data_IF_455748518832
#
_entry.id   IF_455748518832
#
_cell.length_a   1.000
_cell.length_b   1.000
_cell.length_c   1.000
_cell.angle_alpha   90.00
_cell.angle_beta   90.00
_cell.angle_gamma   90.00
#
_symmetry.space_group_name_H-M   'P 1'
#
loop_
_entity.id
_entity.type
_entity.pdbx_description
1 polymer ?
#
# COMPACT_ATOMS: atom_id res chain seq x y z
N UNK A 1 36.25 -58.18 57.70
CA UNK A 1 35.76 -58.43 55.89
C UNK A 1 35.57 -56.97 54.95
N UNK A 2 36.12 -56.73 54.02
CA UNK A 2 35.70 -55.66 53.32
C UNK A 2 34.25 -55.76 52.47
N UNK A 3 33.65 -54.99 52.32
CA UNK A 3 33.43 -53.42 51.76
C UNK A 3 33.37 -53.20 50.68
N UNK A 4 32.27 -52.77 50.22
CA UNK A 4 31.48 -52.49 49.11
C UNK A 4 30.29 -51.70 49.56
N UNK A 5 30.33 -49.82 49.34
CA UNK A 5 29.53 -49.31 48.94
C UNK A 5 29.32 -48.09 47.96
N UNK A 6 28.46 -48.85 46.85
CA UNK A 6 28.30 -48.62 45.50
C UNK A 6 27.66 -46.93 45.46
N UNK A 7 28.97 -46.29 44.48
CA UNK A 7 28.81 -44.99 44.83
C UNK A 7 27.66 -44.26 43.62
N UNK A 8 26.56 -44.39 43.47
CA UNK A 8 25.53 -43.69 41.82
C UNK A 8 25.81 -42.21 41.43
N UNK A 9 26.32 -41.99 40.74
CA UNK A 9 26.92 -40.71 40.15
C UNK A 9 25.54 -40.27 38.96
N UNK A 10 24.59 -39.47 39.47
CA UNK A 10 23.90 -39.09 38.52
C UNK A 10 23.79 -38.12 37.43
N UNK A 11 23.91 -37.86 36.32
CA UNK A 11 24.35 -36.50 35.08
C UNK A 11 22.80 -36.19 35.09
N UNK A 12 23.02 -34.94 35.32
CA UNK A 12 22.03 -33.89 34.89
C UNK A 12 22.34 -33.45 33.65
N UNK A 13 22.03 -33.50 32.93
CA UNK A 13 21.72 -32.88 31.93
C UNK A 13 20.56 -31.56 31.34
N UNK A 14 21.35 -30.38 32.17
CA UNK A 14 20.64 -29.45 31.75
C UNK A 14 20.41 -28.55 30.26
N UNK A 15 19.60 -28.67 29.42
CA UNK A 15 19.39 -28.15 28.26
C UNK A 15 19.55 -26.53 28.80
N UNK A 16 20.26 -25.67 28.40
CA UNK A 16 20.30 -24.24 27.92
C UNK A 16 19.38 -23.97 26.69
N UNK A 17 18.18 -23.36 27.14
CA UNK A 17 17.20 -22.85 26.04
C UNK A 17 17.78 -22.16 26.09
N UNK A 18 18.92 -21.49 24.89
CA UNK A 18 18.95 -20.18 24.32
C UNK A 18 18.10 -19.61 23.65
N UNK A 19 17.09 -18.65 24.56
CA UNK A 19 16.31 -17.73 23.50
C UNK A 19 16.92 -16.67 23.27
N UNK A 20 17.27 -17.11 21.86
CA UNK A 20 17.88 -15.95 21.30
C UNK A 20 16.85 -14.82 20.88
N UNK A 21 16.70 -13.84 21.70
CA UNK A 21 16.02 -12.57 21.54
C UNK A 21 16.31 -11.60 20.05
N UNK A 22 15.66 -12.02 19.09
CA UNK A 22 15.92 -11.12 18.00
C UNK A 22 16.03 -9.87 18.05
N UNK A 23 17.27 -9.00 18.08
CA UNK A 23 17.08 -7.59 18.34
C UNK A 23 16.56 -6.84 17.02
N UNK A 24 15.83 -6.31 17.85
CA UNK A 24 15.55 -4.62 16.64
C UNK A 24 16.53 -4.68 15.66
N UNK A 25 16.19 -4.50 14.24
CA UNK A 25 16.90 -3.88 13.39
C UNK A 25 16.61 -3.14 12.88
N UNK A 26 17.96 -1.97 12.29
CA UNK A 26 17.39 -0.84 11.67
C UNK A 26 17.45 -0.92 10.37
N UNK A 27 16.33 0.19 9.47
CA UNK A 27 15.88 0.35 8.51
C UNK A 27 16.39 -0.58 7.35
N UNK A 28 17.83 -0.14 7.53
CA UNK A 28 18.33 -0.98 5.74
C UNK A 28 18.29 -0.29 4.93
N UNK A 29 17.98 -1.75 4.12
CA UNK A 29 17.46 -1.43 2.26
C UNK A 29 16.25 -1.86 2.44
N UNK A 30 15.55 -1.48 3.40
CA UNK A 30 13.98 -2.42 3.18
C UNK A 30 12.90 -1.22 3.53
N UNK A 31 11.80 -0.74 2.47
CA UNK A 31 11.21 -0.01 1.90
C UNK A 31 9.47 0.14 2.90
N UNK A 32 9.09 1.06 3.06
CA UNK A 32 7.63 0.96 3.82
C UNK A 32 7.08 1.78 2.92
N UNK A 33 6.38 1.63 2.55
CA UNK A 33 4.83 1.57 1.58
C UNK A 33 3.65 2.23 2.23
N UNK A 34 2.65 2.55 2.27
CA UNK A 34 1.60 2.89 2.61
C UNK A 34 0.03 2.80 1.16
N UNK A 35 -0.38 2.04 1.26
CA UNK A 35 -2.00 2.77 0.53
C UNK A 35 -2.33 3.51 1.24
N UNK A 36 -2.64 4.94 0.41
CA UNK A 36 -3.69 6.13 0.97
C UNK A 36 -4.68 5.90 0.45
N UNK A 37 -5.92 6.11 1.18
CA UNK A 37 -6.64 6.23 1.79
C UNK A 37 -7.31 7.84 1.72
N UNK A 38 -8.71 7.71 1.20
CA UNK A 38 -9.11 9.58 1.66
C UNK A 38 -10.44 9.66 2.93
N UNK A 39 -9.97 10.37 3.47
CA UNK A 39 -11.36 10.47 4.50
C UNK A 39 -12.58 10.89 4.21
N UNK A 40 -13.61 11.40 4.96
CA UNK A 40 -14.91 11.86 4.09
C UNK A 40 -14.49 13.43 4.06
N UNK A 41 -13.81 14.06 4.34
CA UNK A 41 -13.14 15.44 4.10
C UNK A 41 -12.57 15.31 2.37
N UNK A 42 -12.40 14.13 1.92
CA UNK A 42 -11.72 14.04 0.56
C UNK A 42 -11.29 14.82 0.14
N UNK A 43 -9.85 15.60 0.93
CA UNK A 43 -8.68 15.84 1.11
C UNK A 43 -7.55 14.63 0.89
N UNK A 44 -7.28 14.54 -0.49
CA UNK A 44 -6.07 13.39 -0.79
C UNK A 44 -4.57 14.34 -0.31
N UNK A 45 -4.46 15.21 -0.17
CA UNK A 45 -3.54 15.74 0.34
C UNK A 45 -3.08 15.75 1.81
N UNK A 46 -4.39 15.95 2.37
CA UNK A 46 -4.38 16.26 3.65
C UNK A 46 -3.71 14.40 4.13
N UNK A 47 -4.86 13.69 3.78
CA UNK A 47 -4.52 11.90 4.11
C UNK A 47 -3.02 11.93 3.46
N UNK A 48 -2.70 11.82 2.63
CA UNK A 48 -1.37 11.77 1.99
C UNK A 48 0.09 12.49 2.69
N UNK A 49 -0.41 13.35 3.55
CA UNK A 49 0.34 13.91 4.76
C UNK A 49 1.08 13.20 5.82
N UNK A 50 -0.73 12.35 6.31
CA UNK A 50 -0.26 11.39 7.66
C UNK A 50 0.55 10.44 7.03
N UNK A 51 0.71 9.73 5.37
CA UNK A 51 1.66 8.93 5.58
C UNK A 51 3.26 9.38 5.43
N UNK A 52 3.15 10.28 5.17
CA UNK A 52 4.91 10.72 4.90
C UNK A 52 4.97 10.88 6.14
N UNK A 53 4.19 11.91 6.83
CA UNK A 53 4.65 11.68 8.47
C UNK A 53 4.95 10.47 9.22
N UNK A 54 4.14 9.52 8.50
CA UNK A 54 4.93 7.69 8.72
C UNK A 54 5.49 7.55 8.38
N UNK A 55 6.38 8.16 7.21
CA UNK A 55 7.76 8.06 6.63
C UNK A 55 7.55 6.41 5.64
N UNK A 56 6.48 7.36 5.14
CA UNK A 56 6.08 6.23 3.61
C UNK A 56 7.47 6.58 2.07
N UNK A 57 7.88 6.00 2.05
CA UNK A 57 8.88 5.91 1.06
C UNK A 57 8.14 5.35 -0.06
N UNK A 58 7.17 4.76 -0.28
CA UNK A 58 6.63 4.33 -1.86
C UNK A 58 5.02 3.94 -1.72
N UNK A 59 4.26 4.71 -2.34
CA UNK A 59 2.87 4.09 -2.25
C UNK A 59 2.47 3.09 -3.18
N UNK A 60 1.05 2.41 -2.61
CA UNK A 60 0.40 1.56 -3.32
C UNK A 60 -0.53 1.73 -4.35
N UNK A 61 -0.42 1.70 -5.30
CA UNK A 61 -1.17 2.14 -6.50
C UNK A 61 -1.98 0.59 -7.28
N UNK A 62 -3.23 0.65 -7.46
CA UNK A 62 -3.73 -0.42 -8.19
C UNK A 62 -4.52 0.19 -8.96
N UNK A 63 -4.43 -0.38 -10.28
CA UNK A 63 -5.73 -0.41 -11.10
C UNK A 63 -6.12 -1.34 -12.00
N UNK A 64 -7.33 -2.18 -12.21
CA UNK A 64 -7.46 -3.20 -12.57
C UNK A 64 -7.38 -2.70 -14.47
N UNK A 65 -7.08 -3.50 -15.74
CA UNK A 65 -6.88 -3.18 -16.94
C UNK A 65 -8.24 -2.69 -17.45
N UNK A 66 -9.39 -3.72 -16.74
CA UNK A 66 -10.79 -3.01 -17.46
C UNK A 66 -11.02 -2.04 -16.95
N UNK A 67 -10.65 -1.33 -15.97
CA UNK A 67 -10.87 0.21 -15.44
C UNK A 67 -9.70 1.08 -16.17
N UNK A 68 -8.75 0.87 -16.43
CA UNK A 68 -8.29 1.49 -17.39
C UNK A 68 -8.47 1.79 -18.71
N UNK A 69 -9.08 0.15 -19.69
CA UNK A 69 -9.43 -0.02 -20.61
C UNK A 69 -10.48 -0.69 -20.84
N UNK A 70 -11.72 -0.24 -20.80
CA UNK A 70 -12.49 -0.97 -20.96
C UNK A 70 -13.14 -2.00 -22.09
N UNK A 71 -12.83 -1.55 -23.35
CA UNK A 71 -13.33 -1.85 -24.10
C UNK A 71 -12.38 -1.98 -25.46
N UNK A 72 -12.53 -2.49 -27.04
CA UNK A 72 -11.36 -2.56 -27.88
C UNK A 72 -10.73 -0.83 -28.24
N UNK A 73 -9.24 -0.92 -27.14
CA UNK A 73 -8.39 0.28 -27.47
C UNK A 73 -9.09 1.01 -26.62
N UNK A 74 -10.20 1.57 -26.00
CA UNK A 74 -11.09 2.55 -25.55
C UNK A 74 -10.36 3.08 -24.22
N UNK A 75 -9.46 3.57 -23.67
CA UNK A 75 -8.78 3.80 -22.65
C UNK A 75 -9.85 5.25 -22.16
N UNK A 76 -9.79 4.64 -20.51
CA UNK A 76 -11.07 5.30 -19.54
C UNK A 76 -10.26 6.83 -19.51
N UNK A 77 -10.62 8.09 -19.66
CA UNK A 77 -10.15 9.21 -19.88
C UNK A 77 -10.00 9.77 -18.05
N UNK A 78 -10.81 9.19 -17.64
CA UNK A 78 -10.14 9.52 -15.88
C UNK A 78 -9.51 8.97 -15.52
N UNK A 79 -9.33 7.27 -15.95
CA UNK A 79 -8.34 6.66 -15.31
C UNK A 79 -7.05 7.30 -15.78
N UNK A 80 -6.59 7.38 -17.24
CA UNK A 80 -5.51 8.39 -17.62
C UNK A 80 -5.60 9.33 -17.07
N UNK A 81 -6.24 10.75 -16.51
CA UNK A 81 -5.70 11.59 -15.54
C UNK A 81 -5.05 11.68 -14.73
N UNK A 82 -5.99 9.78 -13.90
CA UNK A 82 -5.50 10.12 -12.09
C UNK A 82 -3.99 9.49 -12.45
N UNK A 83 -3.47 9.06 -13.70
CA UNK A 83 -2.55 8.47 -13.53
C UNK A 83 -1.33 10.13 -13.77
N UNK A 84 -1.67 10.50 -14.89
CA UNK A 84 -0.98 12.06 -14.83
C UNK A 84 -1.20 12.71 -13.75
N UNK A 85 -1.78 12.66 -12.74
CA UNK A 85 -1.78 13.39 -11.59
C UNK A 85 -1.04 12.37 -10.30
N UNK A 86 -0.67 11.63 -10.88
CA UNK A 86 -0.05 10.66 -9.83
C UNK A 86 1.53 10.97 -10.09
N UNK A 87 1.72 10.56 -11.61
CA UNK A 87 2.98 11.28 -12.12
C UNK A 87 3.48 12.63 -12.00
N UNK A 88 2.74 13.31 -11.93
CA UNK A 88 2.98 15.36 -11.13
C UNK A 88 3.16 14.75 -9.77
N UNK A 89 2.59 14.10 -8.65
CA UNK A 89 2.44 14.05 -7.66
C UNK A 89 3.37 13.59 -6.49
N UNK A 90 3.62 12.04 -6.68
CA UNK A 90 4.62 11.20 -6.02
C UNK A 90 5.58 11.98 -6.79
N UNK A 91 6.46 12.29 -7.64
CA UNK A 91 7.87 12.53 -7.48
C UNK A 91 8.00 14.15 -6.89
N UNK A 92 7.03 14.80 -7.00
CA UNK A 92 7.02 16.36 -6.11
C UNK A 92 7.53 16.08 -4.78
N UNK A 93 7.29 15.08 -4.20
CA UNK A 93 7.45 14.59 -3.15
C UNK A 93 8.88 13.13 -2.68
N UNK A 94 9.10 13.15 -3.92
CA UNK A 94 10.20 12.25 -3.43
C UNK A 94 9.58 10.67 -3.51
N UNK A 95 8.57 10.36 -3.37
CA UNK A 95 7.98 9.25 -3.25
C UNK A 95 7.80 8.26 -4.24
N UNK A 96 8.41 6.93 -4.59
CA UNK A 96 8.11 5.92 -5.56
C UNK A 96 6.59 5.31 -5.20
N UNK A 97 6.56 4.55 -6.22
CA UNK A 97 5.38 3.58 -6.22
C UNK A 97 5.46 2.37 -6.70
N UNK A 98 4.74 1.66 -6.04
CA UNK A 98 4.68 -0.16 -6.20
C UNK A 98 3.21 0.26 -7.12
N UNK A 99 3.28 -0.51 -8.22
CA UNK A 99 1.65 -0.07 -8.90
C UNK A 99 1.54 -1.68 -9.12
N UNK A 100 0.19 -2.37 -9.12
CA UNK A 100 -0.16 -3.18 -9.28
C UNK A 100 -0.97 -2.98 -10.58
N UNK A 101 -0.97 -3.86 -11.15
CA UNK A 101 -1.54 -3.65 -12.74
C UNK A 101 -2.80 -5.08 -13.00
N UNK A 102 -3.65 -5.17 -12.45
CA UNK A 102 -4.23 -6.35 -12.56
C UNK A 102 -5.17 -7.09 -13.97
N UNK A 103 -4.56 -7.45 -14.81
CA UNK A 103 -5.75 -8.84 -15.47
C UNK A 103 -6.85 -9.20 -15.24
N UNK A 104 -6.21 -10.04 -13.86
CA UNK A 104 -6.86 -10.73 -12.97
C UNK A 104 -7.06 -10.75 -11.50
N UNK A 105 -8.35 -9.89 -10.74
CA UNK A 105 -8.22 -9.74 -9.49
C UNK A 105 -8.75 -10.61 -8.90
N UNK A 106 -8.96 -11.14 -7.72
CA UNK A 106 -9.30 -12.33 -6.81
C UNK A 106 -10.28 -13.58 -7.29
N UNK A 107 -10.96 -12.82 -7.61
CA UNK A 107 -12.48 -13.53 -7.91
C UNK A 107 -12.63 -13.52 -9.55
N UNK A 108 -12.52 -12.04 -10.10
CA UNK A 108 -12.81 -11.35 -11.54
C UNK A 108 -11.77 -11.77 -12.60
N UNK A 109 -11.57 -11.77 -14.12
CA UNK A 109 -10.80 -11.37 -14.89
C UNK A 109 -11.07 -9.90 -15.01
N UNK A 110 -10.20 -9.37 -15.20
CA UNK A 110 -10.35 -7.70 -15.56
C UNK A 110 -10.14 -7.31 -16.97
N UNK A 111 -9.79 -8.17 -17.56
CA UNK A 111 -9.84 -7.66 -19.26
C UNK A 111 -10.41 -6.64 -19.70
N UNK A 112 -10.38 -6.05 -20.69
CA UNK A 112 -10.96 -5.25 -22.22
C UNK A 112 -12.31 -6.13 -22.34
N UNK A 113 -13.90 -6.30 -22.40
CA UNK A 113 -15.16 -6.56 -22.49
C UNK A 113 -14.73 -7.56 -23.98
N UNK A 114 -14.02 -7.02 -24.97
CA UNK A 114 -13.58 -7.76 -26.03
C UNK A 114 -12.60 -9.21 -26.29
N UNK A 115 -11.83 -9.36 -25.03
CA UNK A 115 -10.84 -10.22 -24.42
C UNK A 115 -11.26 -10.83 -23.42
N UNK A 116 -12.67 -10.43 -23.09
CA UNK A 116 -12.74 -11.32 -21.83
C UNK A 116 -12.87 -12.96 -22.40
N UNK A 117 -13.55 -13.07 -23.10
CA UNK A 117 -13.41 -14.68 -23.41
C UNK A 117 -12.54 -15.41 -24.24
N UNK A 118 -11.09 -14.77 -24.16
CA UNK A 118 -10.16 -15.47 -24.65
C UNK A 118 -8.87 -15.53 -23.71
N UNK A 119 -8.37 -16.79 -23.64
CA UNK A 119 -7.31 -17.39 -22.74
C UNK A 119 -6.40 -15.60 -22.58
N UNK A 120 -5.83 -15.79 -21.22
CA UNK A 120 -4.41 -15.08 -20.88
C UNK A 120 -3.40 -14.69 -21.56
N UNK A 121 -3.15 -16.17 -22.30
CA UNK A 121 -2.08 -16.15 -22.80
C UNK A 121 -2.22 -15.98 -24.34
N UNK A 122 -3.83 -15.45 -24.63
CA UNK A 122 -3.96 -15.33 -25.89
C UNK A 122 -3.20 -14.52 -26.55
N UNK A 123 -2.59 -14.63 -28.21
CA UNK A 123 -1.88 -13.57 -28.70
C UNK A 123 -2.00 -12.22 -28.68
N UNK A 124 -3.70 -12.04 -29.01
CA UNK A 124 -4.60 -10.59 -29.29
C UNK A 124 -4.59 -10.10 -27.48
N UNK A 125 -4.75 -11.02 -26.58
CA UNK A 125 -4.34 -10.70 -25.09
C UNK A 125 -3.20 -10.13 -24.69
N UNK A 126 -2.20 -10.63 -25.05
CA UNK A 126 -0.38 -10.45 -24.45
C UNK A 126 -0.51 -8.90 -25.17
N UNK A 127 -0.83 -9.12 -26.46
CA UNK A 127 -0.49 -8.06 -27.12
C UNK A 127 -1.61 -6.51 -26.60
N UNK A 128 -2.56 -6.47 -26.81
CA UNK A 128 -3.15 -5.39 -26.05
C UNK A 128 -2.67 -5.44 -24.63
N UNK A 129 -2.26 -5.80 -24.11
CA UNK A 129 -1.60 -5.70 -22.61
C UNK A 129 -0.19 -5.03 -23.03
N UNK A 130 0.30 -5.28 -23.68
CA UNK A 130 1.87 -4.52 -24.09
C UNK A 130 1.38 -3.20 -24.12
N UNK A 131 0.11 -2.84 -25.04
CA UNK A 131 -0.48 -1.61 -25.28
C UNK A 131 -0.87 -1.27 -24.29
N UNK A 132 -1.49 -1.62 -23.00
CA UNK A 132 -1.59 -1.09 -21.81
C UNK A 132 -0.65 -0.36 -21.37
N UNK A 133 0.61 -1.25 -20.90
CA UNK A 133 1.67 -1.21 -20.78
C UNK A 133 2.39 0.21 -20.92
N UNK A 134 2.68 0.30 -22.89
CA UNK A 134 2.83 1.91 -23.18
C UNK A 134 1.78 2.89 -22.99
N UNK A 135 0.65 2.87 -23.02
CA UNK A 135 -0.27 3.40 -22.09
C UNK A 135 0.61 4.00 -20.92
N UNK A 136 0.21 2.87 -19.80
CA UNK A 136 0.06 2.94 -18.16
C UNK A 136 1.72 4.10 -18.52
N UNK A 137 2.87 3.88 -18.82
CA UNK A 137 4.18 4.07 -19.09
C UNK A 137 4.38 5.01 -19.55
N UNK A 138 2.97 5.96 -20.93
CA UNK A 138 3.28 7.34 -21.17
C UNK A 138 2.58 7.84 -20.26
N UNK A 139 1.53 7.90 -19.32
CA UNK A 139 1.58 8.60 -18.45
C UNK A 139 1.94 9.20 -17.42
N UNK A 140 3.07 8.14 -16.98
CA UNK A 140 3.80 7.82 -15.66
C UNK A 140 5.19 7.87 -15.88
N UNK A 141 5.52 8.93 -16.75
CA UNK A 141 7.06 8.63 -17.39
C UNK A 141 8.41 9.25 -16.21
N UNK A 142 7.66 9.63 -15.46
CA UNK A 142 8.49 10.43 -13.78
C UNK A 142 8.59 10.10 -12.59
N UNK A 143 7.78 8.82 -12.44
CA UNK A 143 7.33 7.56 -11.28
C UNK A 143 8.71 7.00 -11.35
N UNK A 144 9.00 7.11 -10.36
CA UNK A 144 10.14 5.92 -10.33
C UNK A 144 9.32 4.87 -9.46
N UNK A 145 9.30 3.61 -9.90
CA UNK A 145 8.46 2.77 -9.58
C UNK A 145 9.46 1.86 -8.31
N UNK A 146 8.88 0.93 -7.54
CA UNK A 146 9.56 0.28 -6.74
C UNK A 146 9.40 -1.21 -7.00
N UNK A 147 8.54 -1.26 -7.64
CA UNK A 147 8.25 -2.66 -8.15
C UNK A 147 6.85 -2.45 -9.23
N UNK A 148 6.68 -3.78 -10.41
CA UNK A 148 5.60 -3.80 -10.84
C UNK A 148 5.18 -4.84 -10.54
N UNK A 149 3.68 -4.80 -10.09
CA UNK A 149 2.53 -6.24 -9.72
C UNK A 149 2.25 -6.26 -11.11
N UNK A 150 2.13 -7.84 -11.57
CA UNK A 150 0.95 -7.88 -12.76
C UNK A 150 0.24 -8.86 -12.12
N UNK A 151 -1.11 -8.54 -11.94
CA UNK A 151 -2.35 -9.20 -11.70
C UNK A 151 -2.31 -9.09 -10.20
N UNK A 152 -3.41 -9.47 -9.30
CA UNK A 152 -3.89 -9.49 -7.77
C UNK A 152 -4.53 -10.81 -7.36
N UNK A 153 -4.19 -11.53 -6.25
CA UNK A 153 -5.04 -12.54 -5.98
C UNK A 153 -5.38 -13.43 -6.79
N UNK A 154 -5.13 -13.75 -7.75
CA UNK A 154 -5.26 -14.78 -9.02
C UNK A 154 -5.22 -16.14 -8.38
N UNK A 155 -4.30 -16.42 -7.46
CA UNK A 155 -4.45 -17.67 -6.91
C UNK A 155 -6.29 -18.00 -6.42
N UNK A 156 -6.79 -17.30 -5.73
CA UNK A 156 -8.21 -17.53 -5.70
C UNK A 156 -8.78 -17.61 -7.11
N UNK A 157 -8.51 -16.96 -8.29
CA UNK A 157 -9.43 -16.87 -9.58
C UNK A 157 -9.01 -18.79 -10.05
N UNK A 158 -7.72 -19.17 -9.86
CA UNK A 158 -6.92 -20.40 -10.40
C UNK A 158 -7.60 -21.43 -9.35
N UNK A 159 -7.51 -20.91 -8.18
CA UNK A 159 -7.95 -22.39 -6.93
C UNK A 159 -6.58 -23.79 -7.91
N UNK A 160 -6.91 -24.42 -7.99
CA UNK A 160 -6.04 -25.32 -8.22
C UNK A 160 -5.65 -26.27 -9.57
N UNK A 161 -6.22 -25.05 -10.41
CA UNK A 161 -6.01 -25.17 -11.94
C UNK A 161 -4.80 -25.07 -12.44
N UNK A 162 -3.87 -26.17 -12.80
CA UNK A 162 -2.99 -26.45 -13.38
C UNK A 162 -3.07 -25.36 -14.39
N UNK A 163 -3.72 -25.62 -15.32
CA UNK A 163 -3.49 -24.83 -16.81
C UNK A 163 -3.63 -23.33 -16.58
N UNK A 164 -4.24 -22.77 -15.83
CA UNK A 164 -4.59 -21.44 -15.62
C UNK A 164 -3.32 -20.86 -15.35
N UNK A 165 -2.56 -21.58 -14.52
CA UNK A 165 -1.40 -21.09 -14.00
C UNK A 165 0.23 -21.16 -15.00
N UNK A 166 -0.11 -22.48 -15.81
CA UNK A 166 0.45 -22.20 -17.02
C UNK A 166 0.60 -21.45 -18.25
N UNK A 167 -0.68 -21.45 -18.47
CA UNK A 167 -1.25 -19.80 -19.23
C UNK A 167 -1.00 -18.73 -18.60
N UNK A 168 -1.08 -18.37 -17.21
CA UNK A 168 -0.60 -17.14 -16.93
C UNK A 168 0.58 -17.03 -16.94
N UNK A 169 1.59 -18.07 -16.65
CA UNK A 169 3.17 -18.16 -17.06
C UNK A 169 3.53 -17.61 -18.31
N UNK A 170 3.05 -17.98 -19.31
CA UNK A 170 2.77 -18.24 -20.88
C UNK A 170 2.93 -16.40 -21.30
N UNK A 171 2.03 -15.63 -20.88
CA UNK A 171 1.36 -14.71 -20.53
C UNK A 171 2.53 -13.61 -19.91
N UNK A 172 3.04 -13.61 -18.36
CA UNK A 172 4.13 -13.67 -18.13
C UNK A 172 5.40 -13.71 -18.80
N UNK A 173 5.79 -14.36 -19.32
CA UNK A 173 6.86 -14.89 -20.33
C UNK A 173 6.82 -13.71 -21.54
N UNK A 174 6.01 -13.38 -21.94
CA UNK A 174 5.45 -12.56 -23.30
C UNK A 174 6.13 -10.81 -22.74
N UNK A 175 4.81 -10.35 -21.34
CA UNK A 175 5.15 -8.73 -21.27
C UNK A 175 5.73 -8.54 -20.12
N UNK A 176 6.38 -9.63 -19.16
CA UNK A 176 7.87 -8.96 -18.26
C UNK A 176 8.73 -8.35 -19.11
N UNK A 177 9.60 -9.33 -19.59
CA UNK A 177 10.37 -8.29 -20.39
C UNK A 177 10.20 -7.43 -21.30
N UNK A 178 8.94 -7.12 -21.91
CA UNK A 178 8.53 -5.70 -22.47
C UNK A 178 8.29 -5.35 -21.27
N UNK A 179 7.90 -4.75 -20.40
CA UNK A 179 7.75 -4.30 -19.35
C UNK A 179 9.28 -3.57 -19.28
N UNK A 180 10.05 -4.41 -18.73
CA UNK A 180 11.32 -4.14 -18.23
C UNK A 180 11.91 -3.21 -19.47
N UNK A 181 12.48 -3.86 -20.44
CA UNK A 181 12.80 -3.17 -21.61
C UNK A 181 12.20 -0.99 -21.55
N UNK A 182 10.91 -1.25 -21.49
CA UNK A 182 10.48 0.03 -21.85
C UNK A 182 10.39 0.89 -20.42
N UNK A 183 10.78 0.36 -19.28
CA UNK A 183 10.55 0.86 -18.10
C UNK A 183 12.26 1.48 -17.88
N UNK A 184 13.12 0.45 -18.93
CA UNK A 184 14.97 0.81 -18.43
C UNK A 184 14.92 1.94 -19.75
N UNK A 185 14.50 2.11 -20.53
CA UNK A 185 14.28 3.03 -21.69
C UNK A 185 14.17 4.32 -20.98
N UNK A 186 12.85 4.58 -20.02
CA UNK A 186 12.63 5.76 -19.69
C UNK A 186 13.21 6.04 -18.61
N UNK A 187 13.86 5.26 -17.54
CA UNK A 187 14.29 5.80 -16.54
C UNK A 187 15.75 5.23 -15.62
N UNK A 188 16.30 4.53 -17.31
CA UNK A 188 17.93 4.22 -17.09
C UNK A 188 18.04 3.12 -16.05
N UNK A 189 17.39 2.41 -15.22
CA UNK A 189 17.17 1.69 -14.31
C UNK A 189 15.92 0.42 -14.28
N UNK A 190 16.84 -0.75 -13.91
CA UNK A 190 15.82 -1.95 -14.01
C UNK A 190 14.51 -2.06 -12.97
N UNK A 191 13.62 -2.95 -14.00
CA UNK A 191 12.93 -2.52 -13.04
C UNK A 191 12.19 -4.09 -12.49
N UNK A 192 11.53 -4.29 -11.19
CA UNK A 192 11.19 -5.35 -10.44
C UNK A 192 9.87 -6.19 -10.71
N UNK A 193 9.82 -7.03 -10.99
CA UNK A 193 8.18 -7.43 -11.43
C UNK A 193 7.78 -8.99 -10.41
N UNK A 194 6.62 -8.56 -10.21
CA UNK A 194 6.32 -9.68 -9.19
C UNK A 194 4.55 -10.12 -9.71
N UNK A 195 4.13 -10.91 -9.24
CA UNK A 195 2.99 -10.92 -9.21
C UNK A 195 2.01 -11.54 -7.89
N UNK A 196 0.70 -10.66 -7.70
CA UNK A 196 0.74 -10.32 -6.70
C UNK A 196 -0.29 -12.36 -5.94
N UNK A 197 0.25 -12.63 -5.14
CA UNK A 197 -0.41 -13.82 -4.37
C UNK A 197 -1.39 -13.28 -2.53
N UNK A 198 -2.45 -14.06 -2.36
CA UNK A 198 -2.59 -14.49 -1.20
C UNK A 198 -1.86 -14.97 -0.67
N UNK A 199 -1.51 -14.74 1.09
CA UNK A 199 -0.78 -15.43 2.23
C UNK A 199 -1.13 -17.13 2.11
N UNK A 200 -2.67 -17.41 1.70
CA UNK A 200 -3.11 -18.36 1.81
C UNK A 200 -2.42 -19.64 0.23
N UNK A 201 -2.64 -18.79 -0.54
CA UNK A 201 -2.00 -19.18 -2.17
C UNK A 201 -1.07 -19.84 -2.06
N UNK A 202 0.12 -18.76 -1.81
CA UNK A 202 1.22 -19.19 -1.15
C UNK A 202 2.01 -20.36 -0.58
N UNK A 203 0.83 -20.61 0.67
CA UNK A 203 1.27 -21.70 1.38
C UNK A 203 0.28 -22.80 1.65
N UNK A 204 -0.83 -22.85 1.08
CA UNK A 204 -1.62 -24.16 1.12
C UNK A 204 -0.73 -25.01 0.05
N UNK A 205 -1.33 -26.42 0.66
CA UNK A 205 -0.56 -27.76 -0.07
C UNK A 205 -0.96 -27.56 -1.35
N UNK A 206 -2.04 -27.75 -1.78
CA UNK A 206 -3.21 -27.35 -3.08
C UNK A 206 -2.46 -26.78 -4.25
N UNK A 207 -1.89 -25.17 -3.53
CA UNK A 207 -1.34 -24.21 -4.53
C UNK A 207 -0.14 -23.76 -4.07
N UNK A 208 0.33 -24.04 -3.47
CA UNK A 208 1.70 -23.10 -3.14
C UNK A 208 3.25 -23.77 -4.05
N UNK A 209 2.89 -24.72 -4.90
CA UNK A 209 3.87 -25.45 -5.58
C UNK A 209 3.27 -25.05 -6.92
N UNK A 210 2.23 -24.37 -7.53
CA UNK A 210 1.56 -23.46 -8.50
C UNK A 210 1.77 -22.41 -8.63
N UNK A 211 1.51 -21.77 -7.23
CA UNK A 211 2.00 -20.11 -6.90
C UNK A 211 3.49 -19.93 -7.07
N UNK A 212 4.36 -21.04 -6.41
CA UNK A 212 5.66 -20.86 -6.55
C UNK A 212 6.43 -20.78 -7.98
N UNK A 213 5.49 -21.89 -9.26
CA UNK A 213 5.97 -21.90 -10.26
C UNK A 213 5.82 -20.79 -11.08
N UNK A 214 5.06 -20.29 -10.99
CA UNK A 214 4.59 -18.46 -11.37
C UNK A 214 5.83 -17.82 -10.94
N UNK A 215 5.84 -17.68 -9.13
CA UNK A 215 6.90 -16.85 -8.71
C UNK A 215 8.47 -17.13 -9.55
N UNK A 216 8.83 -18.45 -9.80
CA UNK A 216 10.13 -18.57 -10.45
C UNK A 216 10.58 -17.87 -11.73
N UNK A 217 9.62 -16.68 -12.48
CA UNK A 217 10.18 -16.65 -13.29
C UNK A 217 10.24 -14.82 -12.95
N UNK A 218 9.84 -14.48 -11.78
CA UNK A 218 9.64 -13.58 -11.23
C UNK A 218 10.83 -12.61 -10.30
N UNK A 219 11.24 -10.94 -10.32
CA UNK A 219 12.22 -10.79 -9.43
C UNK A 219 11.56 -10.67 -7.82
N UNK A 220 10.74 -10.65 -7.74
CA UNK A 220 10.05 -10.48 -6.23
C UNK A 220 9.44 -11.33 -6.04
N UNK A 221 8.69 -11.87 -4.96
CA UNK A 221 7.36 -12.78 -4.79
C UNK A 221 6.35 -11.09 -3.70
N UNK A 222 5.23 -11.31 -4.33
CA UNK A 222 4.47 -10.18 -3.62
C UNK A 222 3.44 -11.28 -3.14
N UNK A 223 2.98 -10.53 -1.88
CA UNK A 223 2.10 -11.59 -1.15
C UNK A 223 1.08 -10.34 -0.39
N UNK A 224 -0.38 -10.19 -0.47
CA UNK A 224 -1.19 -9.97 0.27
C UNK A 224 -1.78 -10.62 2.02
N UNK A 225 -1.58 -9.56 2.88
CA UNK A 225 -1.28 -10.56 3.93
C UNK A 225 -2.45 -10.06 4.83
N UNK A 226 -3.32 -10.85 5.24
CA UNK A 226 -4.48 -10.35 6.19
C UNK A 226 -4.77 -11.84 7.38
N UNK A 227 -4.37 -11.99 8.47
CA UNK A 227 -4.67 -13.06 9.70
C UNK A 227 -6.00 -13.51 9.38
N UNK A 228 -6.75 -14.03 8.41
CA UNK A 228 -8.54 -14.13 8.56
C UNK A 228 -8.56 -15.77 9.01
N UNK A 229 -9.51 -15.66 9.72
CA UNK A 229 -10.80 -17.22 9.83
C UNK A 229 -10.92 -17.38 8.32
N UNK A 230 -11.30 -18.71 7.95
CA UNK A 230 -13.07 -19.02 7.29
C UNK A 230 -14.00 -18.14 7.04
N UNK A 231 -14.08 -17.31 8.40
CA UNK A 231 -15.27 -16.78 8.32
C UNK A 231 -15.12 -15.04 8.47
N UNK A 232 -14.38 -14.54 7.69
CA UNK A 232 -13.66 -13.42 7.90
C UNK A 232 -13.76 -12.65 8.94
N UNK A 233 -13.58 -13.52 10.37
CA UNK A 233 -13.01 -13.16 11.94
C UNK A 233 -11.59 -13.19 11.78
N UNK A 234 -10.72 -12.21 12.51
CA UNK A 234 -9.11 -12.34 12.78
C UNK A 234 -9.02 -13.35 13.50
N UNK A 235 -7.61 -13.83 13.38
CA UNK A 235 -6.41 -14.74 13.77
C UNK A 235 -6.31 -13.85 15.04
N UNK A 236 -5.68 -13.92 16.27
CA UNK A 236 -5.09 -13.52 16.96
C UNK A 236 -3.55 -12.89 16.16
N UNK A 237 -2.90 -11.32 16.79
CA UNK A 237 -2.32 -11.20 16.23
C UNK A 237 -0.93 -11.47 16.24
N UNK A 238 -0.56 -12.75 16.94
CA UNK A 238 0.73 -13.29 17.47
C UNK A 238 0.77 -14.11 16.08
N UNK A 239 -0.18 -14.28 15.54
CA UNK A 239 0.50 -15.57 14.56
C UNK A 239 1.57 -14.96 13.10
N UNK A 240 1.29 -13.43 12.85
CA UNK A 240 1.78 -13.09 12.11
C UNK A 240 3.37 -13.13 12.36
N UNK A 241 4.34 -13.38 13.24
CA UNK A 241 5.31 -13.53 13.52
C UNK A 241 5.78 -15.55 12.85
N UNK A 242 4.63 -16.55 12.79
CA UNK A 242 5.07 -17.60 12.43
C UNK A 242 4.42 -17.46 10.99
N UNK A 243 3.34 -16.91 10.44
CA UNK A 243 3.13 -16.72 8.88
C UNK A 243 4.61 -16.08 8.36
N UNK A 244 4.68 -15.07 8.78
CA UNK A 244 6.46 -14.16 7.92
C UNK A 244 7.12 -15.49 8.02
N UNK A 245 7.52 -16.23 9.34
CA UNK A 245 8.32 -16.81 9.52
C UNK A 245 8.10 -18.19 8.11
N UNK A 246 7.22 -18.78 8.20
CA UNK A 246 6.57 -20.05 6.84
C UNK A 246 6.75 -19.00 5.48
N UNK A 247 6.36 -18.22 5.29
CA UNK A 247 7.04 -17.58 3.67
C UNK A 247 8.52 -17.02 3.22
N UNK A 248 9.56 -16.96 4.68
CA UNK A 248 10.93 -16.72 4.56
C UNK A 248 11.31 -18.03 4.50
N UNK A 249 10.91 -19.11 4.43
CA UNK A 249 11.17 -20.47 4.59
C UNK A 249 10.62 -21.05 3.23
N UNK A 250 9.74 -21.24 2.82
CA UNK A 250 9.20 -21.35 1.58
C UNK A 250 9.83 -20.60 0.54
N UNK A 251 10.39 -19.28 0.59
CA UNK A 251 10.91 -18.45 -0.03
C UNK A 251 12.53 -18.38 0.10
N UNK A 252 13.70 -18.72 0.73
CA UNK A 252 14.39 -18.50 1.24
C UNK A 252 15.76 -17.61 0.28
N UNK A 253 15.45 -17.57 -1.19
CA UNK A 253 16.42 -16.50 -1.83
C UNK A 253 16.17 -15.24 -1.31
N UNK A 254 17.01 -14.72 -0.96
CA UNK A 254 17.07 -12.97 -0.95
C UNK A 254 17.46 -12.41 -1.94
N UNK A 255 17.83 -12.94 -3.12
CA UNK A 255 17.87 -11.92 -4.02
C UNK A 255 16.32 -12.04 -4.88
N UNK A 256 15.46 -13.11 -4.31
CA UNK A 256 14.14 -12.99 -5.21
C UNK A 256 13.16 -12.45 -3.79
N UNK A 257 13.22 -11.63 -3.19
CA UNK A 257 12.75 -10.96 -1.81
C UNK A 257 11.10 -10.73 -1.79
N UNK A 258 10.46 -11.07 -0.54
CA UNK A 258 9.03 -11.21 -0.17
C UNK A 258 8.45 -9.87 -0.30
N UNK A 259 7.81 -9.43 -0.97
CA UNK A 259 7.17 -7.99 -1.00
C UNK A 259 5.65 -8.01 -0.15
N UNK A 260 5.45 -7.12 0.43
CA UNK A 260 4.02 -7.45 1.21
C UNK A 260 3.29 -6.42 0.90
N UNK A 261 2.74 -6.67 -0.26
CA UNK A 261 2.21 -5.27 -1.43
C UNK A 261 0.41 -4.58 -0.24
N UNK A 262 0.34 -5.73 0.37
CA UNK A 262 -0.89 -5.47 1.66
C UNK A 262 -0.66 -5.94 2.72
N UNK A 263 -0.58 -5.58 3.97
CA UNK A 263 -0.19 -6.27 4.62
C UNK A 263 -1.27 -5.12 6.25
N UNK A 264 -2.53 -6.25 6.76
CA UNK A 264 -3.44 -5.46 6.92
C UNK A 264 -4.31 -5.94 8.62
N UNK A 265 -4.51 -5.26 9.67
CA UNK A 265 -5.91 -6.24 9.90
C UNK A 265 -7.02 -5.24 10.37
N UNK A 266 -7.45 -6.15 10.22
CA UNK A 266 -9.28 -5.28 11.08
C UNK A 266 -9.38 -4.95 12.16
N UNK A 267 -9.56 -3.75 12.55
CA UNK A 267 -9.85 -3.28 13.78
C UNK A 267 -11.43 -3.41 14.56
N UNK A 268 -12.35 -4.22 13.51
CA UNK A 268 -13.66 -4.54 13.89
C UNK A 268 -13.87 -5.72 15.05
N UNK A 269 -15.17 -5.10 16.35
CA UNK A 269 -15.61 -6.21 16.71
C UNK A 269 -16.65 -7.44 15.85
N UNK A 270 -16.89 -6.87 15.02
CA UNK A 270 -17.73 -7.87 14.01
C UNK A 270 -16.83 -8.86 13.52
N UNK A 271 -15.43 -8.54 13.41
CA UNK A 271 -13.88 -9.35 12.88
C UNK A 271 -13.53 -10.04 14.15
N UNK A 272 -14.39 -10.07 15.50
CA UNK A 272 -13.13 -10.72 16.60
C UNK A 272 -12.31 -10.02 16.67
N UNK A 273 -12.03 -8.61 16.89
CA UNK A 273 -10.99 -7.89 16.87
C UNK A 273 -11.25 -6.79 17.76
N UNK A 274 -9.95 -5.85 17.62
CA UNK A 274 -10.19 -3.94 18.18
C UNK A 274 -8.46 -3.50 17.76
N UNK A 275 -8.99 -2.06 18.28
CA UNK A 275 -7.86 -1.03 17.94
C UNK A 275 -6.64 -1.82 18.60
N UNK A 276 -6.73 -2.04 20.05
CA UNK A 276 -5.45 -2.63 20.63
C UNK A 276 -5.38 -4.09 19.88
N UNK A 277 -5.78 -4.67 19.24
CA UNK A 277 -5.63 -5.74 18.70
C UNK A 277 -4.87 -5.51 17.63
N UNK A 278 -5.13 -4.77 16.56
CA UNK A 278 -4.86 -4.42 15.44
C UNK A 278 -3.06 -3.34 15.78
N UNK A 279 -2.89 -2.90 16.87
CA UNK A 279 -1.95 -2.25 17.00
C UNK A 279 -1.02 -3.61 17.56
N UNK A 280 -1.23 -4.46 17.99
CA UNK A 280 -0.36 -5.67 18.58
C UNK A 280 0.10 -6.01 17.55
N UNK A 281 -0.88 -6.32 16.37
CA UNK A 281 -0.55 -6.71 14.81
C UNK A 281 0.23 -5.91 14.56
N UNK A 282 0.71 -4.78 14.38
CA UNK A 282 1.42 -4.20 13.70
C UNK A 282 2.92 -4.10 14.35
N UNK A 283 2.93 -4.01 15.96
CA UNK A 283 4.01 -4.47 16.52
C UNK A 283 4.48 -5.68 16.29
N UNK A 284 3.93 -6.89 16.07
CA UNK A 284 4.49 -8.22 15.43
C UNK A 284 4.74 -8.47 14.10
N UNK A 285 4.21 -7.65 13.32
CA UNK A 285 4.53 -7.54 12.13
C UNK A 285 6.20 -6.79 11.84
N UNK A 286 6.48 -5.64 12.65
CA UNK A 286 7.60 -5.06 12.70
C UNK A 286 8.77 -5.88 13.16
N UNK A 287 8.53 -6.85 14.35
CA UNK A 287 9.07 -7.58 14.99
C UNK A 287 9.69 -9.10 13.80
N UNK A 288 8.48 -9.03 13.21
CA UNK A 288 8.50 -10.43 12.04
C UNK A 288 9.73 -9.53 11.12
N UNK A 289 9.33 -8.97 11.04
CA UNK A 289 9.83 -7.95 9.31
C UNK A 289 11.56 -7.85 10.17
N UNK A 290 11.86 -7.62 11.59
CA UNK A 290 13.42 -7.41 11.83
C UNK A 290 13.88 -9.07 11.45
N UNK A 291 13.32 -10.15 11.88
CA UNK A 291 13.68 -11.63 12.30
C UNK A 291 14.25 -11.76 10.69
N UNK A 292 13.26 -11.34 9.72
CA UNK A 292 13.42 -11.81 8.37
C UNK A 292 13.53 -10.87 7.81
N UNK A 293 14.30 -10.21 8.15
CA UNK A 293 14.85 -8.47 7.27
C UNK A 293 15.40 -8.49 5.97
N UNK A 294 16.43 -10.01 5.93
CA UNK A 294 16.92 -10.07 4.84
C UNK A 294 16.18 -10.93 3.43
N UNK A 295 15.00 -11.70 3.83
CA UNK A 295 14.07 -12.05 2.99
C UNK A 295 13.06 -11.20 2.16
N UNK A 296 12.25 -10.29 3.40
CA UNK A 296 11.71 -9.13 2.94
C UNK A 296 12.07 -7.88 3.55
N UNK A 297 11.95 -7.40 2.07
CA UNK A 297 12.26 -6.07 1.72
C UNK A 297 11.26 -4.45 1.66
N UNK A 298 10.15 -5.10 1.25
CA UNK A 298 9.47 -4.33 1.29
C UNK A 298 7.26 -4.74 2.08
N UNK A 299 7.26 -3.42 2.94
CA UNK A 299 6.25 -3.66 3.87
C UNK A 299 4.82 -2.30 3.43
N UNK A 300 3.82 -3.25 2.77
CA UNK A 300 2.48 -1.95 2.30
C UNK A 300 1.62 -2.37 3.67
N UNK A 301 1.67 -1.08 4.32
CA UNK A 301 0.62 -0.62 5.57
C UNK A 301 -0.76 -0.62 4.25
N UNK A 302 -1.71 -1.58 4.52
CA UNK A 302 -2.91 -1.58 3.97
C UNK A 302 -4.11 -1.39 5.65
N UNK A 303 -4.82 -0.56 5.45
CA UNK A 303 -4.29 0.78 4.69
C UNK A 303 -4.58 2.06 5.96
N UNK A 304 -4.17 3.16 5.07
CA UNK A 304 -4.07 4.44 5.70
C UNK A 304 -5.30 5.00 6.70
N UNK A 305 -6.55 4.94 6.38
CA UNK A 305 -7.80 5.54 6.09
C UNK A 305 -8.85 4.12 5.95
N UNK A 306 -9.78 4.11 7.20
CA UNK A 306 -11.08 3.68 7.03
C UNK A 306 -12.04 3.69 5.32
N UNK A 307 -12.60 2.81 5.20
CA UNK A 307 -12.96 2.92 4.03
C UNK A 307 -14.68 3.44 4.71
N UNK A 308 -15.51 3.91 3.93
CA UNK A 308 -16.95 4.77 4.21
C UNK A 308 -17.95 2.92 4.25
N UNK A 309 -18.80 3.17 4.86
CA UNK A 309 -20.02 1.83 4.92
C UNK A 309 -20.42 1.79 3.57
N UNK A 310 -20.45 2.52 2.78
CA UNK A 310 -21.13 2.53 1.33
C UNK A 310 -20.21 1.82 0.50
N UNK A 311 -18.46 2.62 0.86
CA UNK A 311 -17.59 1.54 -0.25
C UNK A 311 -16.88 0.26 0.01
N UNK A 312 -17.45 0.29 1.11
CA UNK A 312 -17.03 -1.59 1.85
C UNK A 312 -18.52 -2.18 1.03
N UNK A 313 -19.97 -1.50 1.38
CA UNK A 313 -20.87 -2.14 0.71
C UNK A 313 -21.01 -2.73 -0.61
N UNK A 314 -20.10 -1.67 -1.50
CA UNK A 314 -20.15 -1.62 -2.84
C UNK A 314 -19.12 -2.88 -3.09
N UNK A 315 -18.27 -3.21 -2.30
CA UNK A 315 -17.58 -4.63 -2.46
C UNK A 315 -17.98 -5.63 -2.05
N UNK A 316 -19.19 -6.24 -1.77
CA UNK A 316 -19.94 -7.33 -1.41
C UNK A 316 -20.60 -7.65 -2.93
N UNK A 317 -21.28 -6.67 -3.79
CA UNK A 317 -21.62 -6.45 -4.46
C UNK A 317 -20.94 -7.28 -5.80
N UNK A 318 -19.70 -6.40 -6.01
CA UNK A 318 -18.27 -7.00 -6.72
C UNK A 318 -17.71 -8.13 -6.51
N UNK A 319 -17.63 -8.18 -5.19
CA UNK A 319 -17.01 -10.05 -4.88
C UNK A 319 -18.46 -11.50 -4.75
N UNK A 320 -19.38 -10.44 -5.13
CA UNK A 320 -20.49 -11.76 -4.45
C UNK A 320 -20.55 -12.08 -3.18
N UNK A 321 -20.17 -11.38 -2.29
CA UNK A 321 -20.46 -12.41 -0.92
C UNK A 321 -21.18 -10.92 0.26
N UNK A 322 -22.10 -11.68 0.36
CA UNK A 322 -23.06 -11.22 1.71
C UNK A 322 -22.78 -11.57 2.84
N UNK A 323 -21.76 -11.23 3.21
CA UNK A 323 -21.14 -11.17 5.10
C UNK A 323 -21.05 -9.78 5.28
N UNK A 324 -21.92 -10.01 6.63
CA UNK A 324 -21.19 -8.37 7.15
C UNK A 324 -20.22 -8.43 7.97
N UNK A 325 -19.38 -9.39 8.23
CA UNK A 325 -18.22 -9.90 8.76
C UNK A 325 -17.09 -9.37 7.62
N UNK A 326 -17.14 -9.68 6.51
CA UNK A 326 -16.64 -9.42 5.05
C UNK A 326 -16.49 -7.91 4.74
N UNK A 327 -17.51 -7.22 4.91
CA UNK A 327 -17.63 -6.01 4.74
C UNK A 327 -17.16 -5.04 5.72
N UNK A 328 -17.16 -5.56 7.47
CA UNK A 328 -16.34 -4.75 8.35
C UNK A 328 -14.86 -5.31 8.30
N UNK A 329 -14.79 -6.04 8.00
CA UNK A 329 -13.52 -6.64 7.53
C UNK A 329 -12.66 -5.34 6.53
N UNK A 330 -13.50 -5.45 5.70
CA UNK A 330 -13.02 -4.77 4.39
C UNK A 330 -12.91 -2.78 4.54
N UNK A 331 -13.88 -2.76 6.16
CA UNK A 331 -14.45 -0.95 6.31
C UNK A 331 -13.30 -0.83 7.69
N UNK A 332 -12.82 -1.45 8.09
CA UNK A 332 -12.09 -1.12 9.34
C UNK A 332 -10.24 -1.63 9.61
N UNK A 333 -9.97 -1.62 8.13
CA UNK A 333 -8.56 -2.08 7.69
C UNK A 333 -7.79 -0.52 7.86
N UNK A 334 -8.20 0.28 8.00
CA UNK A 334 -7.24 1.55 8.32
C UNK A 334 -7.15 1.94 9.61
N UNK A 335 -5.95 2.12 9.77
CA UNK A 335 -5.22 2.77 11.16
C UNK A 335 -5.43 3.92 11.51
N UNK A 336 -6.62 4.70 10.62
CA UNK A 336 -7.07 5.83 11.13
C UNK A 336 -8.72 5.37 10.39
N UNK A 337 -9.52 6.22 11.32
CA UNK A 337 -10.93 6.38 10.82
C UNK A 337 -11.46 7.03 9.69
N UNK A 338 -12.26 6.86 8.95
CA UNK A 338 -13.14 7.52 8.18
C UNK A 338 -13.67 8.82 8.00
N UNK A 339 -14.36 8.77 9.01
CA UNK A 339 -15.06 10.26 9.70
C UNK A 339 -14.40 11.50 9.54
N UNK A 340 -14.82 13.04 9.28
CA UNK A 340 -14.33 14.19 9.31
C UNK A 340 -12.92 14.23 7.98
N UNK A 341 -11.88 14.10 9.45
CA UNK A 341 -10.38 14.06 8.26
C UNK A 341 -9.72 12.64 9.27
N UNK A 342 -10.55 11.89 9.27
CA UNK A 342 -9.57 10.77 9.99
C UNK A 342 -9.19 10.98 10.90
N UNK A 343 -9.75 10.27 12.26
CA UNK A 343 -8.71 9.98 13.55
C UNK A 343 -7.52 9.07 13.91
N UNK A 344 -6.56 9.28 14.02
CA UNK A 344 -5.41 8.28 14.47
C UNK A 344 -5.99 6.86 15.41
N UNK A 345 -6.27 5.91 14.73
CA UNK A 345 -6.86 4.60 15.82
C UNK A 345 -5.16 4.34 16.50
N UNK A 346 -5.09 3.45 17.31
CA UNK A 346 -3.53 3.08 18.48
C UNK A 346 -2.94 2.38 17.67
N UNK A 347 -3.33 1.72 16.31
CA UNK A 347 -1.78 0.73 15.02
C UNK A 347 -0.94 2.09 14.61
N UNK A 348 -1.63 3.16 14.28
CA UNK A 348 -1.36 4.39 13.34
C UNK A 348 0.21 5.09 14.72
N UNK A 349 -0.36 5.23 16.00
CA UNK A 349 0.77 5.70 16.67
C UNK A 349 1.61 4.22 16.82
N UNK A 350 1.41 3.53 17.49
CA UNK A 350 2.17 2.02 17.55
C UNK A 350 3.20 2.14 15.99
N UNK A 351 2.67 2.32 14.68
CA UNK A 351 3.62 2.46 13.80
C UNK A 351 4.62 3.47 13.36
N UNK A 352 4.16 4.58 13.83
CA UNK A 352 5.06 5.62 14.21
C UNK A 352 6.32 5.42 15.28
N UNK A 353 5.96 4.78 15.98
CA UNK A 353 6.61 4.05 17.44
C UNK A 353 8.36 3.25 16.65
N UNK A 354 7.43 1.94 16.41
CA UNK A 354 7.96 0.98 15.60
C UNK A 354 9.27 1.37 14.39
N UNK A 355 8.67 2.63 13.34
CA UNK A 355 9.66 3.84 12.65
C UNK A 355 10.96 4.21 13.27
N UNK A 356 10.38 5.16 14.48
CA UNK A 356 11.14 5.37 15.20
C UNK A 356 12.48 4.95 15.78
N UNK A 357 11.80 3.90 16.66
CA UNK A 357 12.87 2.92 17.17
C UNK A 357 13.79 2.43 16.09
N UNK A 358 13.70 2.28 14.54
CA UNK A 358 14.78 1.37 13.60
C UNK A 358 15.00 2.80 12.77
N UNK A 359 14.90 3.59 13.14
CA UNK A 359 15.71 5.48 12.64
C UNK A 359 15.18 5.49 10.84
N UNK A 360 13.87 4.92 10.52
CA UNK A 360 13.16 5.32 9.33
C UNK A 360 13.20 6.83 9.37
N UNK A 361 12.99 7.74 10.31
CA UNK A 361 12.57 9.21 10.78
C UNK A 361 12.78 9.69 11.77
N UNK A 362 13.64 10.57 11.72
CA UNK A 362 13.87 11.83 12.98
C UNK A 362 12.52 12.05 13.71
N UNK A 363 11.58 12.24 12.95
CA UNK A 363 10.54 12.99 13.35
C UNK A 363 9.22 12.32 13.92
N UNK A 364 8.99 11.29 13.80
CA UNK A 364 7.63 10.07 14.48
C UNK A 364 7.93 10.51 16.01
N UNK A 365 7.53 11.37 16.44
CA UNK A 365 6.88 11.86 17.89
C UNK A 365 6.23 10.71 18.29
N UNK A 366 7.00 9.67 18.53
CA UNK A 366 6.52 8.50 20.10
C UNK A 366 5.74 8.73 21.02
N UNK A 367 4.29 9.62 21.37
CA UNK A 367 4.22 9.30 22.35
C UNK A 367 3.26 8.44 23.24
N UNK A 368 4.20 7.17 23.81
CA UNK A 368 2.99 6.31 24.00
C UNK A 368 2.09 6.72 25.09
N UNK A 369 1.36 8.14 25.11
CA UNK A 369 0.21 8.01 26.02
C UNK A 369 -1.05 7.74 25.89
N UNK A 370 -1.10 7.03 26.67
CA UNK A 370 -2.70 6.09 26.98
C UNK A 370 -3.54 7.15 27.24
N UNK A 371 -3.45 8.26 26.56
CA UNK A 371 -4.33 9.64 26.74
C UNK A 371 -5.17 10.33 25.15
N UNK A 372 -6.01 9.28 24.56
CA UNK A 372 -6.32 10.88 23.27
C UNK A 372 -6.23 12.01 24.00
N UNK A 373 -5.23 12.37 23.93
CA UNK A 373 -4.90 13.97 23.70
C UNK A 373 -5.02 14.01 22.12
N UNK A 374 -6.29 14.74 21.74
CA UNK A 374 -7.17 15.46 20.95
C UNK A 374 -5.60 17.10 20.88
N UNK A 375 -4.93 17.08 19.85
CA UNK A 375 -3.87 17.45 19.54
C UNK A 375 -4.65 17.49 18.37
N UNK A 376 -5.41 18.32 18.05
CA UNK A 376 -6.08 18.66 17.00
C UNK A 376 -4.67 19.75 16.16
N UNK A 377 -4.21 19.58 15.35
CA UNK A 377 -2.59 20.26 14.72
C UNK A 377 -4.19 21.80 14.45
N UNK A 378 -3.42 22.67 14.28
CA UNK A 378 -4.27 23.85 13.71
C UNK A 378 -4.39 23.60 12.17
N UNK A 379 -5.26 22.70 11.89
CA UNK A 379 -5.87 22.70 10.43
C UNK A 379 -5.89 24.26 9.65
N UNK A 380 -5.05 24.00 8.93
CA UNK A 380 -5.20 25.70 7.60
C UNK A 380 -5.62 24.39 6.47
N UNK A 381 -6.33 24.49 5.93
CA UNK A 381 -6.82 23.56 4.89
C UNK A 381 -7.13 24.59 3.50
N UNK A 382 -6.94 23.98 2.57
CA UNK A 382 -7.36 25.09 1.00
C UNK A 382 -8.49 23.59 0.44
N UNK A 383 -9.30 24.64 0.40
CA UNK A 383 -10.78 23.44 -0.24
C UNK A 383 -11.40 24.04 -0.78
N UNK A 384 -12.04 24.10 -2.10
CA UNK A 384 -11.70 22.25 -2.56
C UNK A 384 -10.51 22.57 -2.70
N UNK A 385 -9.66 20.91 -2.52
CA UNK A 385 -8.62 20.36 -3.26
C UNK A 385 -8.26 19.01 -3.66
N UNK A 386 -8.30 18.69 -5.15
CA UNK A 386 -8.15 19.87 -6.44
C UNK A 386 -9.51 20.57 -6.72
N UNK A 387 -9.31 21.95 -7.38
CA UNK A 387 -10.05 23.27 -7.50
C UNK A 387 -9.97 23.43 -8.47
N UNK A 388 -11.47 23.84 -9.22
CA UNK A 388 -11.36 24.62 -10.48
C UNK A 388 -11.51 26.30 -10.79
N UNK A 389 -12.67 26.49 -9.79
CA UNK A 389 -13.10 27.95 -9.98
C UNK A 389 -12.27 28.59 -8.81
N UNK A 390 -12.49 28.52 -7.56
CA UNK A 390 -12.03 28.74 -6.05
C UNK A 390 -11.32 28.32 -5.45
N UNK A 391 -10.29 28.58 -4.53
CA UNK A 391 -10.47 28.05 -3.19
C UNK A 391 -10.57 28.83 -1.74
N UNK A 392 -11.27 28.19 -1.01
CA UNK A 392 -11.42 28.95 0.34
C UNK A 392 -10.21 28.00 1.46
N UNK A 393 -9.39 29.37 1.86
CA UNK A 393 -8.90 28.54 3.07
C UNK A 393 -9.42 28.47 4.50
N UNK A 394 -9.27 27.59 4.99
CA UNK A 394 -10.23 27.28 6.35
C UNK A 394 -8.83 27.10 7.31
N UNK A 395 -8.32 28.71 8.51
CA UNK A 395 -7.73 28.61 9.20
C UNK A 395 -7.99 28.94 10.38
N UNK A 396 -7.65 28.50 11.65
CA UNK A 396 -8.11 28.95 13.50
C UNK A 396 -7.51 30.69 13.00
N UNK A 397 -6.34 30.86 12.86
CA UNK A 397 -5.89 32.05 12.64
C UNK A 397 -5.92 33.04 11.57
N UNK A 398 -5.90 34.01 11.28
CA UNK A 398 -6.85 35.24 10.60
C UNK A 398 -5.57 35.01 9.36
N UNK A 399 -5.86 34.88 8.21
CA UNK A 399 -5.01 34.65 7.04
C UNK A 399 -4.74 36.17 6.45
N UNK A 400 -3.28 36.77 6.38
CA UNK A 400 -2.53 38.18 6.27
C UNK A 400 -2.74 38.53 4.58
N UNK A 401 -2.34 37.10 3.95
CA UNK A 401 -2.01 36.95 2.39
C UNK A 401 -1.77 35.34 2.14
N UNK A 402 -1.41 35.38 0.67
CA UNK A 402 -1.20 33.97 0.18
C UNK A 402 -0.83 34.39 -0.86
N UNK A 403 0.03 33.59 -1.03
CA UNK A 403 0.98 33.55 -2.19
C UNK A 403 1.09 32.20 -3.34
N UNK A 404 0.66 32.27 -4.15
CA UNK A 404 0.38 31.12 -4.92
C UNK A 404 1.77 30.92 -6.11
N UNK A 405 2.75 29.90 -5.80
CA UNK A 405 3.58 29.66 -6.65
C UNK A 405 3.04 28.26 -7.95
N UNK A 406 3.88 27.99 -9.20
CA UNK A 406 3.74 27.35 -10.05
C UNK A 406 4.35 26.32 -9.87
N UNK A 407 4.69 25.22 -9.95
CA UNK A 407 5.41 24.31 -10.16
C UNK A 407 7.04 24.45 -10.46
N UNK A 408 7.07 25.39 -11.35
CA UNK A 408 8.38 26.25 -11.38
C UNK A 408 8.82 26.92 -10.33
N UNK A 409 8.07 27.30 -9.40
CA UNK A 409 8.29 27.89 -7.86
C UNK A 409 8.45 30.01 -8.44
N UNK A 410 7.90 30.13 -9.24
CA UNK A 410 7.37 31.27 -10.02
C UNK A 410 6.04 31.89 -9.07
N UNK A 411 6.19 33.03 -8.10
CA UNK A 411 4.99 33.53 -8.10
C UNK A 411 4.44 33.75 -8.84
N UNK A 412 2.95 33.27 -8.85
CA UNK A 412 1.88 33.59 -9.89
C UNK A 412 0.76 34.51 -9.35
N UNK A 413 0.09 34.67 -8.10
CA UNK A 413 -0.51 35.24 -7.54
C UNK A 413 -0.42 35.74 -6.28
N UNK A 414 -0.68 37.06 -5.62
CA UNK A 414 -0.95 36.85 -4.16
C UNK A 414 -2.28 38.14 -3.69
N UNK A 415 -2.60 37.31 -2.97
CA UNK A 415 -4.29 37.82 -1.79
C UNK A 415 -4.36 37.63 -0.88
N UNK A 416 -5.33 38.53 -0.41
CA UNK A 416 -5.46 38.87 0.59
C UNK A 416 -6.55 38.42 1.65
N UNK A 417 -7.36 37.79 0.81
CA UNK A 417 -8.74 37.16 0.95
C UNK A 417 -8.59 35.46 1.48
N UNK A 418 -9.94 35.06 2.14
CA UNK A 418 -9.84 33.48 2.50
C UNK A 418 -10.72 33.05 1.47
N UNK A 419 -11.10 33.41 0.76
CA UNK A 419 -11.71 32.73 -0.69
C UNK A 419 -11.33 33.31 -1.98
N UNK A 420 -10.60 32.59 -2.90
CA UNK A 420 -9.45 32.57 -3.92
C UNK A 420 -10.16 32.53 -5.04
N UNK A 421 -10.32 33.70 -5.74
CA UNK A 421 -10.61 32.98 -7.52
C UNK A 421 -9.10 32.40 -7.84
N UNK A 422 -9.15 30.89 -8.62
CA UNK A 422 -8.02 30.76 -9.05
C UNK A 422 -8.65 30.12 -11.08
N UNK A 423 -9.84 30.65 -11.34
CA UNK A 423 -10.37 30.19 -12.49
C UNK A 423 -9.64 30.44 -14.00
N UNK A 424 -8.76 31.58 -13.71
CA UNK A 424 -7.77 32.24 -14.70
C UNK A 424 -6.44 31.62 -14.64
N UNK A 425 -5.98 30.46 -13.81
CA UNK A 425 -5.02 29.52 -13.97
C UNK A 425 -5.09 28.41 -14.68
N UNK A 426 -3.92 27.98 -14.91
CA UNK A 426 -3.51 26.53 -15.97
C UNK A 426 -3.77 25.88 -15.11
N UNK A 427 -4.45 24.66 -15.69
CA UNK A 427 -3.98 23.25 -14.83
C UNK A 427 -2.62 23.14 -14.27
N UNK A 428 -2.61 22.70 -13.50
CA UNK A 428 -1.52 22.16 -12.70
C UNK A 428 -1.40 22.15 -11.07
N UNK A 429 -0.48 21.39 -10.67
CA UNK A 429 0.19 21.92 -9.19
C UNK A 429 0.85 23.02 -9.01
N UNK A 430 0.15 23.93 -7.97
CA UNK A 430 0.73 24.83 -7.06
C UNK A 430 0.57 24.93 -5.76
N UNK A 431 1.72 25.92 -5.36
CA UNK A 431 2.15 26.13 -3.82
C UNK A 431 1.00 26.71 -3.16
N UNK A 432 0.52 27.16 -2.31
CA UNK A 432 0.18 28.30 -1.92
C UNK A 432 0.94 28.39 -0.54
N UNK A 433 1.67 29.19 -0.09
CA UNK A 433 1.95 29.84 0.74
C UNK A 433 0.81 30.67 1.46
N UNK A 434 0.37 30.00 2.41
CA UNK A 434 -0.50 31.21 3.35
C UNK A 434 0.53 31.70 4.86
N UNK A 435 0.53 32.62 4.83
CA UNK A 435 1.02 33.91 5.43
C UNK A 435 -0.03 34.37 6.74
N UNK A 436 -0.10 33.81 8.21
CA UNK A 436 -0.76 34.09 9.20
C UNK A 436 -0.27 35.04 10.37
N UNK A 437 -1.48 36.11 10.99
CA UNK A 437 -1.51 36.85 11.25
C UNK A 437 -0.41 37.16 12.69
N UNK A 438 -0.03 35.74 12.92
CA UNK A 438 1.03 35.95 14.09
C UNK A 438 2.28 35.38 13.25
N UNK A 439 2.47 36.04 12.17
CA UNK A 439 3.88 35.47 11.67
C UNK A 439 4.08 34.11 11.03
N UNK A 440 3.24 33.41 11.52
CA UNK A 440 3.52 31.79 10.57
C UNK A 440 3.30 31.77 9.54
N UNK A 441 4.20 30.82 8.65
CA UNK A 441 3.25 30.72 7.21
C UNK A 441 3.16 29.08 7.29
N UNK A 442 2.47 28.58 6.37
CA UNK A 442 2.10 27.07 5.85
C UNK A 442 2.02 27.15 4.39
N UNK A 443 2.74 26.12 3.93
CA UNK A 443 3.00 25.79 2.58
C UNK A 443 1.76 24.83 2.56
N UNK A 444 0.83 25.04 1.36
CA UNK A 444 -0.16 23.64 0.77
C UNK A 444 0.34 23.71 -0.17
N UNK A 445 -0.15 22.25 -0.85
CA UNK A 445 -0.71 21.56 -2.04
C UNK A 445 -1.57 21.97 -2.92
N UNK A 446 -1.68 23.00 -3.69
CA UNK A 446 -3.07 22.90 -4.96
C UNK A 446 -3.44 22.07 -6.09
N UNK A 447 -4.05 21.49 -6.78
CA UNK A 447 -3.66 20.62 -7.66
C UNK A 447 -5.19 21.83 -8.34
N UNK A 448 -5.06 22.60 -9.44
CA UNK A 448 -6.00 23.29 -10.28
C UNK A 448 -6.32 22.53 -11.12
N UNK A 449 -7.86 21.96 -11.88
CA UNK A 449 -8.01 20.89 -12.85
C UNK A 449 -8.57 22.37 -13.82
N UNK A 450 -8.15 21.95 -14.93
CA UNK A 450 -8.44 23.32 -16.15
C UNK A 450 -10.02 23.30 -16.15
N UNK A 451 -10.97 24.25 -16.51
CA UNK A 451 -12.11 24.00 -17.49
C UNK A 451 -11.82 23.10 -18.48
#
# INVERSE_FOLDING_TARGET
>A
MRGVLKMATLFLLTRLVVATGFAQQPKGNRVLAWQVDVSQANDYVTDFQFALDACMESAHLFYTWSGIEADTGAFDSTALALLDISNAFYPAYGIKAELQLAPINTTTKETPADLMNLAIDHPRTISRFKTLLDTVFSHIPHIQLSALNIGNEHDIFFANNAQEYMAYITFLDSVVPYAKAKYKSLHAEELKVGSTFTFGGLTNQDTKDLCKSVNHGLDIVAVTYYPLNGDFTMKEPTVAESDFGQLAALYPDTAQPLYFVECGYSSSTTCNSSEEKQKQFFENVFTAWDTHANNIKYLTIFKSTDWSQETAEGFQAYYGINDIRFVEYLRTLGVRTYEETGNNKLAYNAILCQLSARGWCNQANCTLSSQANQMAAPVLKLFPNPAQEYIQIIAQQPVTHVELFNASGSLVKTMANNIISIAELPRGLYVAKVCLLNGSTVKKTLVIKGL
#
